data_IF_358419541618
#
_entry.id   IF_358419541618
#
_cell.length_a   1.000
_cell.length_b   1.000
_cell.length_c   1.000
_cell.angle_alpha   90.00
_cell.angle_beta   90.00
_cell.angle_gamma   90.00
#
_symmetry.space_group_name_H-M   'P 1'
#
loop_
_entity.id
_entity.type
_entity.pdbx_description
1 polymer ?
#
# COMPACT_ATOMS: atom_id res chain seq x y z
N UNK A 1 -10.58 13.58 -14.77
CA UNK A 1 -10.38 13.64 -13.37
C UNK A 1 -10.72 15.63 -13.04
N UNK A 2 -11.76 15.62 -11.84
CA UNK A 2 -11.78 17.52 -11.33
C UNK A 2 -11.87 16.83 -9.92
N UNK A 3 -11.37 17.85 -9.34
CA UNK A 3 -11.03 18.46 -7.69
C UNK A 3 -11.63 19.73 -7.66
N UNK A 4 -12.47 20.13 -6.70
CA UNK A 4 -13.10 21.29 -6.36
C UNK A 4 -12.94 21.34 -4.75
N UNK A 5 -12.42 22.43 -4.40
CA UNK A 5 -12.17 23.00 -2.67
C UNK A 5 -12.93 24.15 -3.08
N UNK A 6 -14.02 24.65 -2.07
CA UNK A 6 -14.51 26.26 -1.70
C UNK A 6 -14.30 26.46 -0.46
N UNK A 7 -14.70 27.71 -0.46
CA UNK A 7 -14.58 28.33 1.15
C UNK A 7 -15.38 29.20 0.98
N UNK A 8 -16.37 29.59 2.19
CA UNK A 8 -17.51 30.64 2.09
C UNK A 8 -17.00 32.04 3.09
N UNK A 9 -15.76 31.78 3.81
CA UNK A 9 -15.97 32.49 4.18
C UNK A 9 -16.70 33.18 5.94
N UNK A 10 -17.50 32.14 5.75
CA UNK A 10 -18.35 32.85 6.90
C UNK A 10 -17.98 32.09 8.60
N UNK A 11 -17.02 31.88 8.51
CA UNK A 11 -16.61 31.61 10.16
C UNK A 11 -14.93 32.78 9.95
N UNK A 12 -14.80 33.66 9.06
CA UNK A 12 -13.61 34.41 9.15
C UNK A 12 -12.32 33.79 8.72
N UNK A 13 -10.99 34.14 9.04
CA UNK A 13 -10.01 33.39 9.07
C UNK A 13 -9.89 32.43 9.70
N UNK A 14 -8.90 31.06 9.36
CA UNK A 14 -8.52 29.87 10.39
C UNK A 14 -7.11 30.04 10.09
N UNK A 15 -6.63 29.15 11.22
CA UNK A 15 -4.75 28.98 10.79
C UNK A 15 -4.91 28.39 9.93
N UNK A 16 -2.99 28.42 9.01
CA UNK A 16 -3.28 27.91 7.45
C UNK A 16 -2.89 26.45 8.19
N UNK A 17 -2.16 26.10 8.76
CA UNK A 17 -1.83 24.53 9.45
C UNK A 17 -2.66 23.72 9.67
N UNK A 18 -3.42 24.17 10.60
CA UNK A 18 -4.82 23.48 10.96
C UNK A 18 -6.08 23.50 10.20
N UNK A 19 -6.23 24.15 8.58
CA UNK A 19 -6.63 24.28 7.89
C UNK A 19 -5.74 23.06 7.00
N UNK A 20 -4.55 22.89 6.59
CA UNK A 20 -4.39 22.15 5.68
C UNK A 20 -3.93 21.04 6.15
N UNK A 21 -3.79 20.61 7.38
CA UNK A 21 -4.28 19.03 8.12
C UNK A 21 -5.31 19.08 7.81
N UNK A 22 -6.05 19.61 8.34
CA UNK A 22 -8.08 19.27 8.34
C UNK A 22 -7.95 18.63 6.96
N UNK A 23 -7.74 19.76 5.75
CA UNK A 23 -7.90 19.16 4.83
C UNK A 23 -7.28 18.28 4.20
N UNK A 24 -6.22 17.95 4.40
CA UNK A 24 -5.54 16.98 3.87
C UNK A 24 -6.01 15.19 4.48
N UNK A 25 -6.25 15.22 6.32
CA UNK A 25 -7.27 14.04 6.15
C UNK A 25 -8.56 13.86 5.86
N UNK A 26 -9.08 15.19 5.35
CA UNK A 26 -10.35 14.67 4.58
C UNK A 26 -10.04 14.11 3.19
N UNK A 27 -8.82 14.56 2.81
CA UNK A 27 -8.69 14.35 1.31
C UNK A 27 -8.36 13.03 1.06
N UNK A 28 -7.21 12.48 2.09
CA UNK A 28 -7.20 10.85 2.35
C UNK A 28 -8.00 9.84 3.03
N UNK A 29 -9.24 10.51 3.74
CA UNK A 29 -10.48 9.56 3.97
C UNK A 29 -10.94 9.41 2.37
N UNK A 30 -11.13 10.50 2.20
CA UNK A 30 -12.22 10.29 0.64
C UNK A 30 -11.15 9.55 -0.40
N UNK A 31 -10.10 9.42 -0.51
CA UNK A 31 -8.70 8.59 -1.57
C UNK A 31 -8.99 7.30 -0.91
N UNK A 32 -8.61 6.77 0.55
CA UNK A 32 -8.87 5.42 1.07
C UNK A 32 -10.34 4.78 0.62
N UNK A 33 -11.65 6.02 0.52
CA UNK A 33 -13.13 5.12 0.31
C UNK A 33 -12.87 4.57 -1.23
N UNK A 34 -12.50 5.74 -2.12
CA UNK A 34 -12.36 5.23 -2.95
C UNK A 34 -11.50 4.03 -3.66
N UNK A 35 -10.24 3.78 -3.04
CA UNK A 35 -9.16 2.55 -3.11
C UNK A 35 -10.25 1.14 -2.81
N UNK A 36 -10.75 1.69 -1.37
CA UNK A 36 -11.56 0.57 -0.68
C UNK A 36 -13.07 -0.03 -1.66
N UNK A 37 -13.55 1.20 -2.22
CA UNK A 37 -14.86 1.02 -3.21
C UNK A 37 -14.48 0.52 -4.52
N UNK A 38 -12.84 0.24 -5.09
CA UNK A 38 -12.37 -0.31 -6.25
C UNK A 38 -13.17 -1.26 -6.86
N UNK A 39 -13.89 -1.40 -8.53
CA UNK A 39 -14.66 -1.88 -8.96
C UNK A 39 -13.73 -3.38 -8.91
N UNK A 40 -15.15 -4.57 -8.40
CA UNK A 40 -14.71 -5.99 -7.67
C UNK A 40 -13.75 -5.80 -6.67
N UNK A 41 -13.01 -4.93 -6.24
CA UNK A 41 -12.58 -4.86 -5.22
C UNK A 41 -13.02 -5.95 -4.02
N UNK A 42 -12.13 -6.64 -2.85
CA UNK A 42 -12.27 -7.26 -1.97
C UNK A 42 -11.58 -7.07 -0.62
N UNK A 43 -10.81 -6.06 -0.40
CA UNK A 43 -9.61 -5.49 -0.14
C UNK A 43 -9.06 -4.41 -0.65
N UNK A 44 -8.68 -3.74 0.62
CA UNK A 44 -7.81 -1.83 0.37
C UNK A 44 -6.50 -2.58 0.29
N UNK A 45 -5.85 -1.61 0.02
CA UNK A 45 -4.15 -2.27 0.16
C UNK A 45 -3.48 -0.99 0.70
N UNK A 46 -2.56 -0.48 1.39
CA UNK A 46 -2.42 0.43 2.19
C UNK A 46 -0.83 0.01 1.97
N UNK A 47 0.28 0.91 1.44
CA UNK A 47 1.62 0.24 0.75
C UNK A 47 2.41 1.94 0.92
N UNK A 48 3.12 1.56 2.16
CA UNK A 48 3.80 2.65 2.57
C UNK A 48 5.46 1.98 2.30
N UNK A 49 5.97 3.20 1.77
CA UNK A 49 7.79 2.80 1.79
C UNK A 49 8.58 3.80 2.54
N UNK A 50 9.75 3.40 3.30
CA UNK A 50 10.38 4.40 3.89
C UNK A 50 12.02 4.27 3.35
N UNK A 51 12.80 4.76 3.84
CA UNK A 51 13.82 4.99 3.89
C UNK A 51 13.96 5.20 2.35
N UNK A 52 13.36 5.98 2.22
CA UNK A 52 13.95 6.57 0.18
C UNK A 52 14.81 7.69 0.47
N UNK A 53 15.88 7.80 -0.55
CA UNK A 53 16.49 9.19 -0.34
C UNK A 53 15.71 10.59 -0.46
N UNK A 54 14.81 10.46 -1.30
CA UNK A 54 13.63 11.62 -1.51
C UNK A 54 12.19 11.08 -0.99
N UNK A 55 11.40 12.31 -0.72
CA UNK A 55 10.27 11.58 -0.89
C UNK A 55 9.26 11.43 -1.77
N UNK A 56 10.31 11.88 -3.15
CA UNK A 56 9.33 11.07 -4.68
C UNK A 56 9.90 10.23 -4.97
N UNK A 57 10.97 9.87 -4.16
CA UNK A 57 11.50 8.53 -4.62
C UNK A 57 10.41 7.40 -3.64
N UNK A 58 10.53 7.78 -2.91
CA UNK A 58 9.72 6.76 -2.11
C UNK A 58 7.96 6.51 -2.32
N UNK A 59 7.38 7.63 -2.84
CA UNK A 59 6.60 8.10 -3.67
C UNK A 59 6.07 6.91 -5.06
N UNK A 60 7.18 7.15 -5.81
CA UNK A 60 7.26 6.39 -6.79
C UNK A 60 7.26 4.67 -6.55
N UNK A 61 8.28 4.04 -5.77
CA UNK A 61 8.22 2.92 -5.40
C UNK A 61 6.58 2.78 -4.58
N UNK A 62 5.98 3.15 -3.61
CA UNK A 62 4.63 3.05 -3.60
C UNK A 62 4.05 2.96 -4.58
N UNK A 63 3.49 3.73 -5.77
CA UNK A 63 2.81 3.73 -6.72
C UNK A 63 2.94 2.63 -7.08
N UNK A 64 4.56 2.05 -7.84
CA UNK A 64 5.04 1.24 -8.63
C UNK A 64 4.51 -0.03 -7.91
N UNK A 65 4.47 -0.36 -6.79
CA UNK A 65 3.94 -2.01 -5.76
C UNK A 65 2.55 -1.87 -5.85
N UNK A 66 1.49 -0.47 -6.08
CA UNK A 66 -0.03 -0.94 -5.46
C UNK A 66 -0.26 -1.06 -6.95
N UNK A 67 0.09 -0.24 -8.30
CA UNK A 67 -0.31 -0.62 -9.47
C UNK A 67 0.06 -1.82 -9.77
N UNK A 68 1.05 -2.85 -9.50
CA UNK A 68 1.41 -4.08 -9.64
C UNK A 68 0.26 -5.53 -9.96
N UNK A 69 0.14 -6.09 -11.02
CA UNK A 69 -0.95 -6.66 -10.91
C UNK A 69 -0.69 -8.06 -10.23
N UNK A 70 0.98 -8.70 -10.20
CA UNK A 70 1.06 -9.74 -9.29
C UNK A 70 0.42 -9.65 -7.68
N UNK A 71 0.80 -7.76 -7.36
CA UNK A 71 1.08 -7.66 -5.73
C UNK A 71 -0.22 -8.09 -5.44
N UNK A 72 -1.17 -7.25 -6.23
CA UNK A 72 -2.99 -7.04 -6.56
C UNK A 72 -3.86 -8.47 -6.23
N UNK A 73 -3.28 -9.21 -7.21
CA UNK A 73 -3.10 -10.75 -6.98
C UNK A 73 -3.45 -11.67 -5.82
N UNK A 74 -1.73 -11.23 -5.43
CA UNK A 74 -1.08 -11.97 -4.38
C UNK A 74 -2.06 -11.94 -3.15
N UNK A 75 -2.36 -10.49 -2.76
CA UNK A 75 -3.39 -9.43 -1.99
C UNK A 75 -5.17 -10.45 -1.85
N UNK A 76 -5.21 -10.22 -3.04
CA UNK A 76 -6.37 -10.77 -3.37
C UNK A 76 -6.52 -12.77 -2.99
N UNK A 77 -5.34 -13.42 -3.13
CA UNK A 77 -5.71 -14.73 -2.85
C UNK A 77 -4.69 -14.65 -1.94
N UNK A 78 -4.50 -13.76 -0.37
CA UNK A 78 -3.80 -14.45 0.86
C UNK A 78 -2.53 -14.93 1.03
N UNK A 79 -1.86 -14.49 0.08
CA UNK A 79 -0.40 -15.42 -0.43
C UNK A 79 0.60 -14.20 -0.59
N UNK A 80 1.56 -14.22 1.37
CA UNK A 80 1.99 -13.28 1.59
C UNK A 80 3.34 -13.52 0.86
N UNK A 81 3.37 -12.64 -0.78
CA UNK A 81 4.47 -13.17 -1.70
C UNK A 81 5.22 -11.83 -1.01
N UNK A 82 6.31 -12.00 -1.08
CA UNK A 82 7.39 -11.41 -0.40
C UNK A 82 8.10 -10.88 -1.79
N UNK A 83 8.48 -11.83 -2.36
CA UNK A 83 8.75 -11.74 -3.89
C UNK A 83 8.75 -10.77 -4.71
N UNK A 84 7.13 -10.91 -5.05
CA UNK A 84 6.35 -10.09 -5.58
C UNK A 84 6.11 -8.59 -5.38
N UNK A 85 6.27 -8.47 -4.09
CA UNK A 85 6.54 -7.00 -3.55
C UNK A 85 8.34 -6.26 -3.85
N UNK A 86 8.94 -7.11 -2.92
CA UNK A 86 10.46 -7.07 -4.09
C UNK A 86 10.87 -6.41 -5.11
N UNK A 87 10.40 -7.41 -6.36
CA UNK A 87 10.20 -7.15 -7.92
C UNK A 87 9.44 -6.16 -8.20
N UNK A 88 8.51 -5.91 -7.65
CA UNK A 88 7.74 -4.44 -7.92
C UNK A 88 8.24 -3.05 -7.36
N UNK A 89 9.06 -2.93 -6.30
CA UNK A 89 9.69 -2.19 -5.59
C UNK A 89 10.74 -2.13 -6.24
N UNK A 90 12.17 -3.01 -6.85
CA UNK A 90 13.45 -2.49 -7.71
C UNK A 90 12.88 -1.97 -9.10
N UNK A 91 11.30 -2.66 -9.59
CA UNK A 91 11.26 -2.25 -10.97
C UNK A 91 10.97 -0.49 -10.95
N UNK A 92 10.76 0.19 -9.85
CA UNK A 92 10.22 1.47 -9.97
C UNK A 92 11.17 2.58 -10.28
N UNK A 93 12.28 2.00 -10.58
CA UNK A 93 13.66 3.08 -11.44
C UNK A 93 14.14 3.72 -10.34
N UNK A 94 14.22 3.51 -8.85
CA UNK A 94 14.89 4.32 -8.14
C UNK A 94 15.95 3.24 -7.38
N UNK A 95 16.96 3.99 -6.91
CA UNK A 95 18.00 3.09 -6.38
C UNK A 95 17.46 2.35 -5.32
N UNK A 96 17.53 1.21 -5.52
CA UNK A 96 17.15 0.15 -4.74
C UNK A 96 18.52 -0.99 -4.43
N UNK A 97 18.67 -1.62 -3.11
CA UNK A 97 19.26 -2.45 -2.71
C UNK A 97 18.27 -3.87 -2.19
N UNK A 98 18.24 -5.09 -3.22
CA UNK A 98 17.22 -5.95 -2.49
C UNK A 98 17.69 -6.59 -1.05
N UNK A 99 19.02 -6.69 -1.13
CA UNK A 99 19.50 -7.12 -0.19
C UNK A 99 19.41 -6.49 1.57
N UNK A 100 19.22 -5.03 1.65
CA UNK A 100 19.05 -4.02 2.34
C UNK A 100 17.43 -4.15 2.53
N UNK A 101 16.78 -4.50 1.78
CA UNK A 101 14.99 -3.93 2.06
C UNK A 101 14.66 -5.04 2.96
N UNK A 102 13.89 -4.72 3.64
CA UNK A 102 12.50 -5.15 4.64
C UNK A 102 11.64 -4.98 4.23
N UNK A 103 10.25 -6.20 4.64
CA UNK A 103 9.01 -6.26 4.04
C UNK A 103 8.48 -6.66 4.96
N UNK A 104 7.10 -6.29 5.51
CA UNK A 104 6.04 -6.43 6.86
C UNK A 104 5.09 -6.34 5.73
N UNK A 105 3.79 -7.25 6.21
CA UNK A 105 2.39 -7.02 6.33
C UNK A 105 1.90 -6.92 7.75
N UNK A 106 0.96 -5.87 7.58
CA UNK A 106 -0.25 -5.93 9.11
C UNK A 106 -1.42 -5.51 8.79
N UNK A 107 -2.50 -5.64 9.91
CA UNK A 107 -3.75 -5.14 9.50
C UNK A 107 -3.58 -3.59 9.69
N UNK A 108 -4.96 -3.18 9.80
CA UNK A 108 -5.39 -1.55 9.37
C UNK A 108 -4.33 -1.39 11.00
N UNK A 109 -3.99 -0.22 10.56
CA UNK A 109 -3.85 1.05 11.87
C UNK A 109 -1.82 0.11 12.09
N UNK A 110 -1.94 -0.79 12.17
CA UNK A 110 -0.52 -1.94 11.80
C UNK A 110 -0.37 -2.40 13.43
N UNK A 111 -1.81 -3.11 14.11
CA UNK A 111 -1.93 -3.34 15.50
C UNK A 111 -1.03 -4.52 15.51
N UNK A 112 -1.14 -5.30 14.40
CA UNK A 112 -0.75 -6.94 14.46
C UNK A 112 0.42 -6.57 13.17
N UNK A 113 1.67 -7.17 13.09
CA UNK A 113 2.58 -7.07 11.62
C UNK A 113 3.68 -8.37 12.10
N UNK A 114 3.28 -8.93 10.49
CA UNK A 114 4.73 -10.11 10.64
C UNK A 114 5.53 -9.63 9.32
N UNK A 115 6.68 -9.74 10.10
CA UNK A 115 8.11 -9.50 8.67
C UNK A 115 8.30 -10.55 7.73
N UNK A 116 7.91 -10.57 6.24
CA UNK A 116 7.66 -11.16 5.24
C UNK A 116 9.55 -11.50 5.03
N UNK A 117 9.95 -10.46 4.88
CA UNK A 117 11.87 -10.63 4.84
C UNK A 117 12.36 -9.45 5.41
N UNK A 118 13.72 -9.44 5.93
CA UNK A 118 14.57 -8.85 6.84
C UNK A 118 15.84 -8.48 6.28
N UNK A 119 16.70 -7.50 5.86
CA UNK A 119 17.26 -7.19 4.88
C UNK A 119 17.99 -8.42 4.31
N UNK A 120 16.97 -8.45 3.05
CA UNK A 120 17.42 -9.63 1.72
C UNK A 120 16.42 -10.94 2.39
N UNK A 121 16.88 -11.37 3.98
CA UNK A 121 16.49 -12.46 4.14
C UNK A 121 14.63 -13.12 4.67
N UNK A 122 14.60 -13.72 4.28
CA UNK A 122 13.16 -14.37 4.03
C UNK A 122 12.75 -15.21 5.52
N UNK A 123 12.06 -14.57 6.28
CA UNK A 123 11.43 -14.48 7.47
C UNK A 123 10.25 -15.54 7.48
N UNK A 124 9.33 -15.44 6.60
CA UNK A 124 8.03 -16.22 6.18
C UNK A 124 7.81 -16.89 5.45
N UNK A 125 8.61 -17.92 5.28
CA UNK A 125 8.70 -19.53 4.02
C UNK A 125 7.99 -20.53 4.80
N UNK A 126 7.03 -21.22 3.67
CA UNK A 126 6.67 -22.27 3.72
C UNK A 126 7.24 -23.73 4.80
N UNK A 127 8.60 -23.83 4.68
CA UNK A 127 8.92 -24.90 4.97
C UNK A 127 9.79 -24.87 6.41
N UNK A 128 10.81 -23.19 6.27
CA UNK A 128 11.10 -22.92 7.28
C UNK A 128 10.64 -22.42 8.45
N UNK A 129 9.43 -21.17 8.27
CA UNK A 129 8.91 -20.60 9.48
C UNK A 129 7.23 -20.74 8.89
N UNK A 130 6.51 -21.97 9.24
CA UNK A 130 4.79 -22.12 9.13
C UNK A 130 4.22 -21.22 9.70
N UNK A 131 4.49 -20.89 11.25
CA UNK A 131 3.25 -20.00 12.12
C UNK A 131 3.42 -18.47 11.98
N UNK A 132 4.85 -18.02 11.09
CA UNK A 132 4.53 -16.65 10.44
C UNK A 132 4.01 -16.39 9.31
N UNK A 133 4.32 -17.56 8.73
CA UNK A 133 3.09 -17.88 7.50
C UNK A 133 1.84 -17.42 7.36
N UNK A 134 1.15 -18.55 8.57
CA UNK A 134 -0.05 -19.07 9.22
C UNK A 134 -0.28 -17.53 9.59
N UNK A 135 0.27 -16.94 10.42
CA UNK A 135 0.07 -15.42 11.05
C UNK A 135 -0.17 -14.40 9.59
N UNK A 136 0.75 -13.93 8.30
CA UNK A 136 0.78 -13.20 7.76
C UNK A 136 -0.61 -13.75 6.35
N UNK A 137 -1.13 -14.67 6.55
CA UNK A 137 -2.14 -15.15 5.84
C UNK A 137 -3.60 -14.37 6.38
N UNK A 138 -3.66 -14.81 8.23
CA UNK A 138 -4.87 -14.29 9.31
C UNK A 138 -4.72 -12.50 8.79
N UNK A 139 -3.34 -12.02 8.73
CA UNK A 139 -3.57 -10.58 8.56
C UNK A 139 -4.60 -10.08 7.23
N UNK A 140 -3.88 -10.66 6.06
CA UNK A 140 -3.97 -10.64 4.30
C UNK A 140 -5.75 -10.85 4.40
N UNK A 141 -6.24 -11.92 5.14
CA UNK A 141 -7.67 -12.10 5.30
C UNK A 141 -8.53 -11.05 5.74
N UNK A 142 -8.15 -9.98 5.97
CA UNK A 142 -9.01 -8.64 6.49
C UNK A 142 -9.11 -7.63 5.54
N UNK A 143 -10.20 -7.10 5.74
CA UNK A 143 -10.22 -5.81 4.67
C UNK A 143 -9.65 -5.25 4.70
N UNK A 144 -8.63 -5.22 5.27
CA UNK A 144 -7.26 -4.05 4.61
C UNK A 144 -6.09 -4.48 4.73
N UNK A 145 -5.10 -4.63 4.13
CA UNK A 145 -4.01 -4.86 4.36
C UNK A 145 -2.87 -4.15 3.97
N UNK A 146 -1.58 -3.78 5.10
CA UNK A 146 -1.21 -2.86 5.15
C UNK A 146 0.39 -3.49 4.63
N UNK A 147 1.03 -2.82 4.10
CA UNK A 147 2.30 -3.40 3.42
C UNK A 147 3.86 -1.90 3.47
N UNK A 148 4.29 -2.34 4.47
CA UNK A 148 5.24 -1.62 4.80
C UNK A 148 6.72 -2.19 3.98
N UNK A 149 7.06 -1.31 3.08
CA UNK A 149 8.59 -2.01 2.33
C UNK A 149 9.65 -0.54 2.91
N UNK A 150 10.55 -0.79 3.66
CA UNK A 150 12.25 0.08 3.99
C UNK A 150 13.14 -0.56 2.50
N UNK A 151 13.23 0.55 2.11
CA UNK A 151 14.39 0.40 0.83
C UNK A 151 15.94 0.64 1.48
N UNK A 152 15.94 1.19 2.85
CA UNK A 152 17.31 1.54 3.33
C UNK A 152 18.20 2.32 2.61
N UNK A 153 17.78 3.40 1.90
CA UNK A 153 18.35 4.27 0.85
C UNK A 153 18.48 5.51 1.30
N UNK A 154 17.71 6.14 2.56
CA UNK A 154 17.92 7.55 3.38
C UNK A 154 16.38 7.64 4.41
N UNK A 155 16.00 8.34 4.76
CA UNK A 155 14.86 8.98 5.49
C UNK A 155 13.86 9.44 5.43
N UNK A 156 13.38 9.45 4.21
CA UNK A 156 11.95 10.17 3.55
C UNK A 156 11.17 8.46 3.06
N UNK A 157 10.20 8.85 3.78
CA UNK A 157 8.82 7.95 3.11
C UNK A 157 7.39 8.50 2.41
N UNK A 158 6.67 7.45 1.82
CA UNK A 158 5.43 7.80 1.58
C UNK A 158 4.30 6.81 1.05
N UNK A 159 2.97 7.24 1.69
CA UNK A 159 2.22 6.34 1.40
C UNK A 159 1.37 6.23 -0.10
N UNK A 160 1.21 5.25 -0.62
CA UNK A 160 0.05 4.90 -1.65
C UNK A 160 -1.12 3.93 -1.48
N UNK A 161 -2.42 4.31 -1.59
CA UNK A 161 -3.60 3.27 -1.36
C UNK A 161 -4.13 3.16 -2.50
N UNK A 162 -4.83 1.61 -2.72
CA UNK A 162 -5.36 0.89 -3.80
C UNK A 162 -6.03 -0.14 -3.43
N UNK A 163 -6.60 -1.37 -4.33
CA UNK A 163 -7.27 -2.41 -3.89
C UNK A 163 -6.50 -3.78 -4.67
N UNK A 164 -7.17 -4.49 -4.09
CA UNK A 164 -6.55 -5.94 -5.00
C UNK A 164 -6.74 -6.05 -6.85
N UNK A 165 -7.03 -7.31 -7.27
CA UNK A 165 -7.08 -7.93 -8.13
C UNK A 165 -8.08 -8.86 -8.43
N UNK A 166 -9.33 -8.68 -8.12
CA UNK A 166 -9.99 -10.08 -8.73
C UNK A 166 -10.42 -10.00 -9.63
N UNK A 167 -11.03 -11.51 -10.13
CA UNK A 167 -11.60 -11.89 -11.05
C UNK A 167 -13.15 -11.14 -11.62
N UNK A 168 -13.71 -10.73 -10.62
CA UNK A 168 -15.13 -9.64 -10.55
C UNK A 168 -14.46 -7.77 -11.19
N UNK A 169 -13.42 -7.40 -11.21
CA UNK A 169 -12.70 -6.63 -12.16
C UNK A 169 -12.98 -7.19 -13.64
N UNK A 170 -12.45 -8.21 -13.95
CA UNK A 170 -12.58 -8.47 -14.94
C UNK A 170 -14.22 -9.12 -15.68
N UNK A 171 -14.81 -9.45 -14.75
CA UNK A 171 -16.17 -9.29 -14.84
C UNK A 171 -16.75 -7.69 -15.78
N UNK A 172 -16.51 -7.19 -14.46
CA UNK A 172 -17.28 -5.79 -14.71
C UNK A 172 -17.01 -5.38 -16.33
N UNK A 173 -15.73 -4.88 -16.38
CA UNK A 173 -15.17 -4.08 -17.75
C UNK A 173 -14.89 -5.29 -18.70
N UNK A 174 -14.89 -6.35 -18.96
CA UNK A 174 -14.89 -7.72 -19.82
C UNK A 174 -16.40 -7.66 -20.45
N UNK A 175 -17.24 -7.45 -19.65
CA UNK A 175 -18.61 -7.98 -20.16
C UNK A 175 -19.82 -6.34 -19.99
N UNK A 176 -19.06 -5.26 -19.69
CA UNK A 176 -20.14 -4.58 -19.71
C UNK A 176 -19.27 -3.27 -20.18
N UNK A 177 -20.03 -2.40 -20.95
CA UNK A 177 -19.28 -0.67 -21.58
C UNK A 177 -19.38 0.31 -20.27
N UNK A 178 -18.67 0.40 -19.49
CA UNK A 178 -18.22 1.13 -19.08
C UNK A 178 -17.89 2.56 -19.10
#
# INVERSE_FOLDING_TARGET
>A
DCCFVTATGLKGKCDYDEFATALEEVCISLAKQIAADGEGASKMIEVRVTGAKTEEDAAVVARTVIESPLVKTAIYGEDPNWGRLIAAAGRAGVEFDPDAATVSISNEGRADTVILARKGEIMADDVMHPDALAAAKKLMGGKVVAVDIDIACGAFEATAWGCDLTEKYVEINGKYTT
#
